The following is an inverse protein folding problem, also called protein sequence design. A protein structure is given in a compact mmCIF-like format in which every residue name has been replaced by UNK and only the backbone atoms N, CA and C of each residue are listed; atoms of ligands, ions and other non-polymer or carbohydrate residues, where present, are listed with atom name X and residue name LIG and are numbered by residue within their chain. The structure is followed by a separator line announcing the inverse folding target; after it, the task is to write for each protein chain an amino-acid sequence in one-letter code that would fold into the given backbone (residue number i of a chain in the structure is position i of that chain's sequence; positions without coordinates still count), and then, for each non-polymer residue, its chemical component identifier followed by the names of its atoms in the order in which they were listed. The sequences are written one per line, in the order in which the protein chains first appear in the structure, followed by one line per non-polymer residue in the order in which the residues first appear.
data_IF_349674114709
#
_entry.id   IF_349674114709
#
_cell.length_a   1.000
_cell.length_b   1.000
_cell.length_c   1.000
_cell.angle_alpha   90.00
_cell.angle_beta   90.00
_cell.angle_gamma   90.00
#
_symmetry.space_group_name_H-M   'P 1'
#
loop_
_entity.id
_entity.type
_entity.pdbx_description
1 polymer ?
#
# COMPACT_ATOMS: atom_id res chain seq x y z
N UNK A 1 9.96 14.13 -7.77
CA UNK A 1 10.65 12.87 -8.67
C UNK A 1 10.87 13.86 -10.02
N UNK A 2 10.28 14.57 -10.56
CA UNK A 2 10.44 14.97 -11.94
C UNK A 2 12.29 15.53 -12.23
N UNK A 3 12.30 16.34 -11.38
CA UNK A 3 13.75 17.23 -11.78
C UNK A 3 14.78 15.77 -11.29
N UNK A 4 14.31 15.09 -10.55
CA UNK A 4 15.80 14.30 -9.85
C UNK A 4 15.60 12.75 -11.04
N UNK A 5 14.87 13.00 -11.74
CA UNK A 5 15.05 11.59 -13.23
C UNK A 5 15.61 12.13 -14.47
N UNK A 6 16.00 14.28 -14.21
CA UNK A 6 16.50 14.57 -15.69
C UNK A 6 17.71 14.14 -16.18
N UNK A 7 17.91 13.29 -16.79
CA UNK A 7 19.65 13.02 -17.28
C UNK A 7 20.17 14.27 -17.61
N UNK A 8 19.67 15.43 -17.89
CA UNK A 8 20.67 16.77 -17.82
C UNK A 8 19.73 17.92 -17.80
N UNK A 9 19.76 19.07 -17.20
CA UNK A 9 19.57 20.28 -17.32
C UNK A 9 20.47 21.28 -17.79
N UNK A 10 19.69 22.52 -18.66
CA UNK A 10 20.40 23.68 -19.19
C UNK A 10 19.78 25.14 -18.64
N UNK A 11 20.37 25.93 -18.59
CA UNK A 11 19.79 26.94 -17.79
C UNK A 11 20.89 28.51 -18.08
N UNK A 12 20.24 29.46 -18.28
CA UNK A 12 20.83 30.77 -18.07
C UNK A 12 21.42 31.11 -17.14
N UNK A 13 22.24 31.89 -16.66
CA UNK A 13 22.47 32.98 -15.62
C UNK A 13 21.28 34.13 -15.39
N UNK A 14 21.27 34.74 -14.49
CA UNK A 14 20.27 35.64 -13.91
C UNK A 14 20.50 36.63 -15.13
N UNK A 15 21.65 36.99 -15.49
CA UNK A 15 21.73 38.14 -17.11
C UNK A 15 21.73 37.40 -18.32
N UNK A 16 21.45 36.40 -18.65
CA UNK A 16 21.36 35.59 -19.48
C UNK A 16 22.66 35.52 -20.66
N UNK A 17 23.66 35.92 -19.45
CA UNK A 17 24.99 36.32 -20.66
C UNK A 17 25.53 34.77 -20.30
N UNK A 18 25.78 33.80 -20.10
CA UNK A 18 25.94 32.31 -19.88
C UNK A 18 24.99 31.08 -19.77
N UNK A 19 25.08 30.52 -20.51
CA UNK A 19 24.43 29.07 -20.25
C UNK A 19 25.65 27.81 -19.47
N UNK A 20 24.94 27.35 -18.69
CA UNK A 20 25.14 26.21 -17.81
C UNK A 20 24.94 24.80 -18.11
N UNK A 21 24.69 23.74 -18.10
CA UNK A 21 24.00 22.42 -18.47
C UNK A 21 25.21 21.83 -16.95
N UNK A 22 24.09 21.14 -16.46
CA UNK A 22 24.31 20.04 -15.87
C UNK A 22 24.10 18.87 -16.01
N UNK A 23 24.57 17.46 -16.10
CA UNK A 23 24.58 16.60 -15.98
C UNK A 23 23.94 15.78 -14.33
N UNK A 24 23.18 14.68 -14.46
CA UNK A 24 22.58 14.28 -13.58
C UNK A 24 24.17 12.76 -13.22
N UNK A 25 24.63 12.89 -12.01
CA UNK A 25 25.19 12.07 -11.56
C UNK A 25 25.15 10.76 -10.94
N UNK A 26 23.75 10.93 -10.82
CA UNK A 26 23.16 9.22 -11.03
C UNK A 26 23.62 8.33 -12.36
N UNK A 27 24.11 7.45 -12.21
CA UNK A 27 24.66 7.04 -13.41
C UNK A 27 23.53 5.82 -13.41
N UNK A 28 23.04 5.48 -12.35
CA UNK A 28 21.81 4.31 -12.27
C UNK A 28 20.74 4.59 -13.07
N UNK A 29 20.44 5.98 -13.70
CA UNK A 29 19.41 6.50 -14.32
C UNK A 29 19.45 5.96 -15.55
N UNK A 30 18.55 4.71 -16.00
CA UNK A 30 18.60 4.37 -17.51
C UNK A 30 19.26 3.41 -17.34
N UNK A 31 19.88 2.57 -16.64
CA UNK A 31 20.74 1.43 -16.50
C UNK A 31 20.08 0.72 -15.85
N UNK A 32 18.73 0.78 -15.25
CA UNK A 32 17.88 -0.63 -15.04
C UNK A 32 16.19 -0.08 -15.21
N UNK A 33 15.91 -1.07 -15.62
CA UNK A 33 14.16 -0.73 -15.65
C UNK A 33 13.14 -0.79 -14.36
N UNK A 34 12.58 -0.20 -14.13
CA UNK A 34 11.92 0.52 -12.71
C UNK A 34 12.73 1.69 -11.86
N UNK A 35 13.94 1.88 -12.11
CA UNK A 35 15.12 2.70 -11.18
C UNK A 35 14.19 4.38 -11.25
N UNK A 36 13.68 5.11 -10.86
CA UNK A 36 12.87 6.08 -10.92
C UNK A 36 13.26 7.21 -10.50
N UNK A 37 14.21 6.87 -9.47
CA UNK A 37 14.81 8.64 -8.90
C UNK A 37 15.87 8.10 -7.79
N UNK A 38 16.76 9.24 -7.59
CA UNK A 38 18.21 8.67 -6.63
C UNK A 38 18.57 10.25 -6.50
N UNK A 39 19.75 10.24 -5.34
CA UNK A 39 20.25 10.90 -4.72
C UNK A 39 21.51 10.56 -4.34
N UNK A 40 22.73 11.18 -4.90
CA UNK A 40 24.28 10.79 -4.64
C UNK A 40 24.73 11.69 -3.66
N UNK A 41 26.02 11.27 -3.33
CA UNK A 41 26.84 11.89 -2.32
C UNK A 41 28.03 11.31 -2.04
N UNK A 42 28.99 12.12 -1.79
CA UNK A 42 30.12 12.05 -1.42
C UNK A 42 31.59 12.89 -0.46
N UNK A 43 31.52 12.55 0.24
CA UNK A 43 32.73 13.45 1.26
C UNK A 43 33.88 12.30 1.37
N UNK A 44 35.37 12.83 1.68
CA UNK A 44 36.49 11.83 2.11
C UNK A 44 36.07 11.01 3.18
N UNK A 45 35.15 11.03 4.29
CA UNK A 45 34.59 10.45 5.48
C UNK A 45 33.91 9.79 5.19
N UNK A 46 32.79 9.90 4.37
CA UNK A 46 31.44 9.19 3.96
C UNK A 46 31.68 8.37 2.83
N UNK A 47 32.85 8.65 2.02
CA UNK A 47 32.45 7.81 0.85
C UNK A 47 31.59 7.90 -0.22
N UNK A 48 31.43 7.03 -1.06
CA UNK A 48 30.31 7.35 -2.69
C UNK A 48 28.84 6.79 -1.58
N UNK A 49 27.96 7.51 -1.80
CA UNK A 49 26.46 7.12 -1.43
C UNK A 49 25.70 7.52 -2.53
N UNK A 50 24.60 6.52 -2.27
CA UNK A 50 23.23 6.90 -3.06
C UNK A 50 22.26 6.33 -2.16
N UNK A 51 21.15 7.21 -2.20
CA UNK A 51 20.13 6.83 -2.26
C UNK A 51 19.51 6.70 -3.07
N UNK A 52 18.28 5.78 -3.13
CA UNK A 52 17.69 5.78 -4.79
C UNK A 52 15.88 4.62 -4.21
N UNK A 53 15.19 5.10 -5.10
CA UNK A 53 13.59 4.46 -5.26
C UNK A 53 14.21 3.54 -6.84
N UNK A 54 13.04 2.91 -6.63
CA UNK A 54 12.20 2.02 -7.84
C UNK A 54 11.30 1.41 -7.79
N UNK A 55 10.64 1.30 -8.74
CA UNK A 55 9.25 0.46 -8.76
C UNK A 55 9.23 -1.36 -9.08
N UNK A 56 8.29 -1.80 -7.86
CA UNK A 56 8.62 -3.35 -8.12
C UNK A 56 8.19 -4.05 -9.27
N UNK A 57 7.37 -3.98 -9.54
CA UNK A 57 6.74 -3.98 -10.83
C UNK A 57 5.87 -3.00 -11.58
N UNK A 58 5.86 -3.06 -13.00
CA UNK A 58 4.83 -2.52 -13.82
C UNK A 58 3.79 -3.59 -13.85
N UNK A 59 2.70 -3.79 -12.92
CA UNK A 59 1.82 -4.59 -13.05
C UNK A 59 0.52 -3.51 -13.94
N UNK A 60 0.39 -3.69 -15.50
CA UNK A 60 -0.69 -3.45 -16.05
C UNK A 60 -1.67 -2.85 -15.23
N UNK A 61 -2.33 -4.11 -14.23
CA UNK A 61 -3.72 -4.09 -13.75
C UNK A 61 -4.01 -3.84 -12.80
N UNK A 62 -3.03 -3.03 -12.21
CA UNK A 62 -3.42 -2.77 -10.56
C UNK A 62 -2.53 -1.67 -10.51
N UNK A 63 -2.81 0.00 -10.49
CA UNK A 63 -1.70 0.83 -10.37
C UNK A 63 -1.28 1.16 -8.88
N UNK A 64 -0.67 0.40 -8.48
CA UNK A 64 0.18 0.02 -7.24
C UNK A 64 1.13 0.68 -7.39
N UNK A 65 1.67 1.86 -6.88
CA UNK A 65 2.88 2.89 -6.92
C UNK A 65 3.56 1.86 -5.93
N UNK A 66 4.11 0.75 -5.53
CA UNK A 66 4.87 0.05 -4.95
C UNK A 66 6.31 0.76 -5.31
N UNK A 67 7.01 0.65 -4.49
CA UNK A 67 8.25 1.36 -4.22
C UNK A 67 9.10 0.72 -3.61
N UNK A 68 10.31 0.52 -3.72
CA UNK A 68 11.59 -0.21 -2.54
C UNK A 68 12.17 1.01 -2.70
N UNK A 69 13.27 1.24 -1.66
CA UNK A 69 13.77 2.33 -1.21
C UNK A 69 15.35 1.77 -1.07
N UNK A 70 16.01 2.07 -1.61
CA UNK A 70 17.62 1.41 -1.48
C UNK A 70 18.64 2.38 -1.12
N UNK A 71 19.65 2.02 0.11
CA UNK A 71 20.47 3.25 0.40
C UNK A 71 21.89 2.67 0.48
N UNK A 72 22.56 3.18 0.08
CA UNK A 72 24.14 3.03 0.11
C UNK A 72 25.15 3.41 0.12
N UNK A 73 26.02 3.30 1.51
CA UNK A 73 26.69 4.17 2.03
C UNK A 73 28.34 3.35 2.11
N UNK A 74 29.31 4.72 2.07
CA UNK A 74 30.46 4.22 2.22
C UNK A 74 31.30 3.41 1.13
N UNK A 75 30.87 3.31 0.18
CA UNK A 75 31.86 2.85 -0.81
C UNK A 75 32.73 3.70 -1.19
N UNK A 76 33.85 2.85 -1.28
CA UNK A 76 35.24 3.45 -1.76
C UNK A 76 35.15 4.00 -3.22
N UNK A 77 34.86 3.70 -3.95
CA UNK A 77 34.56 4.38 -5.78
C UNK A 77 33.04 4.21 -5.93
N UNK A 78 33.38 5.54 -6.75
CA UNK A 78 31.53 5.35 -7.83
C UNK A 78 31.12 4.55 -8.34
N UNK A 79 31.72 3.44 -9.07
CA UNK A 79 31.43 2.67 -9.69
C UNK A 79 31.03 1.33 -8.99
N UNK A 80 31.47 1.41 -7.72
CA UNK A 80 31.21 0.18 -6.36
C UNK A 80 30.26 0.75 -6.07
N UNK A 81 29.96 1.53 -5.77
CA UNK A 81 28.43 2.44 -5.20
C UNK A 81 27.11 2.30 -6.43
N UNK A 82 27.49 1.95 -7.46
CA UNK A 82 26.85 1.54 -9.04
C UNK A 82 26.30 0.13 -8.50
N UNK A 83 27.50 -0.58 -8.31
CA UNK A 83 27.48 -2.16 -8.56
C UNK A 83 26.59 -2.53 -7.25
N UNK A 84 26.90 -1.95 -5.77
CA UNK A 84 26.41 -2.17 -4.71
C UNK A 84 24.40 -2.01 -4.94
N UNK A 85 24.51 -0.75 -6.09
CA UNK A 85 22.78 -0.50 -5.37
C UNK A 85 22.03 -1.05 -6.69
N UNK A 86 22.79 -1.94 -7.70
CA UNK A 86 22.22 -2.85 -8.59
C UNK A 86 22.24 -4.16 -8.38
N UNK A 87 23.03 -4.43 -7.31
CA UNK A 87 22.63 -5.85 -6.33
C UNK A 87 21.53 -5.50 -5.49
N UNK A 88 21.17 -4.24 -4.35
CA UNK A 88 20.18 -4.43 -3.58
C UNK A 88 18.93 -4.28 -4.57
N UNK A 89 18.72 -3.87 -6.38
CA UNK A 89 17.76 -3.42 -6.55
C UNK A 89 17.36 -5.03 -6.84
N UNK A 90 18.30 -5.45 -7.28
CA UNK A 90 17.93 -7.09 -8.12
C UNK A 90 17.79 -8.35 -6.98
N UNK A 91 18.31 -7.75 -5.95
CA UNK A 91 17.48 -8.47 -4.40
C UNK A 91 16.43 -8.29 -4.10
N UNK A 92 15.94 -7.15 -4.41
CA UNK A 92 14.58 -6.46 -3.80
C UNK A 92 13.65 -6.75 -4.87
N UNK A 93 13.70 -6.82 -6.46
CA UNK A 93 12.94 -7.48 -7.55
C UNK A 93 12.88 -9.18 -6.76
N UNK A 94 13.78 -9.90 -6.67
CA UNK A 94 13.50 -11.00 -7.04
C UNK A 94 12.95 -11.71 -5.79
N UNK A 95 13.25 -11.34 -4.22
CA UNK A 95 12.66 -11.75 -2.87
C UNK A 95 11.30 -10.56 -2.78
N UNK A 96 10.72 -9.42 -3.03
CA UNK A 96 9.54 -8.99 -2.97
C UNK A 96 8.70 -8.49 -4.09
N UNK A 97 7.54 -8.83 -3.57
CA UNK A 97 6.38 -9.10 -4.61
C UNK A 97 5.39 -8.10 -4.03
N UNK A 98 4.66 -7.26 -4.54
CA UNK A 98 3.02 -7.08 -4.50
C UNK A 98 2.29 -7.80 -4.50
N UNK A 99 1.28 -8.19 -3.00
CA UNK A 99 0.28 -9.07 -3.38
C UNK A 99 -1.15 -8.15 -3.07
N UNK A 100 -1.87 -8.54 -3.81
CA UNK A 100 -3.21 -7.99 -3.54
C UNK A 100 -3.99 -8.97 -2.22
N UNK A 101 -4.11 -8.53 -1.44
CA UNK A 101 -4.31 -9.00 -0.03
C UNK A 101 -5.97 -9.15 0.04
N UNK A 102 -6.79 -7.86 -0.64
CA UNK A 102 -8.53 -7.71 -0.40
C UNK A 102 -8.79 -6.63 -1.34
N UNK A 103 -9.55 -7.47 -2.49
CA UNK A 103 -10.14 -6.31 -3.50
C UNK A 103 -11.24 -5.35 -2.80
N UNK A 104 -11.62 -4.01 -3.35
CA UNK A 104 -12.52 -3.03 -2.93
C UNK A 104 -13.80 -3.92 -3.15
N UNK A 105 -14.74 -3.45 -1.85
CA UNK A 105 -16.38 -4.10 -2.04
C UNK A 105 -16.35 -5.66 -1.89
N UNK A 106 -15.02 -6.17 -1.28
CA UNK A 106 -14.79 -7.84 -1.36
C UNK A 106 -16.03 -8.16 -0.21
N UNK A 107 -16.44 -9.31 0.22
CA UNK A 107 -17.52 -9.13 0.90
C UNK A 107 -16.27 -10.42 2.44
N UNK A 108 -16.59 -9.63 3.20
CA UNK A 108 -15.62 -10.16 4.64
C UNK A 108 -16.31 -11.33 5.42
N UNK A 109 -17.70 -10.81 5.24
CA UNK A 109 -18.97 -11.56 6.08
C UNK A 109 -20.33 -11.06 6.47
N UNK A 110 -20.77 -11.54 7.39
CA UNK A 110 -22.31 -11.43 8.00
C UNK A 110 -22.10 -11.31 9.73
N UNK A 111 -22.88 -10.34 10.11
CA UNK A 111 -22.81 -9.95 11.29
C UNK A 111 -24.38 -9.99 11.36
N UNK A 112 -24.87 -11.06 12.23
CA UNK A 112 -26.52 -10.73 12.97
C UNK A 112 -26.74 -9.64 13.84
N UNK A 113 -27.60 -8.80 13.78
CA UNK A 113 -28.17 -7.28 14.57
C UNK A 113 -28.54 -8.56 15.98
N UNK A 114 -28.09 -8.06 17.07
CA UNK A 114 -28.67 -8.66 18.44
C UNK A 114 -29.77 -8.15 18.25
N UNK A 115 -30.57 -9.16 18.93
CA UNK A 115 -32.30 -8.63 19.60
C UNK A 115 -33.34 -8.50 18.81
N UNK A 116 -32.93 -8.92 17.14
CA UNK A 116 -33.51 -8.75 15.90
C UNK A 116 -33.62 -9.94 15.38
N UNK A 117 -33.95 -11.13 15.43
CA UNK A 117 -33.80 -12.17 14.80
C UNK A 117 -34.14 -12.18 12.72
N UNK A 118 -32.99 -13.32 12.53
CA UNK A 118 -33.12 -12.95 10.93
C UNK A 118 -32.44 -12.33 10.33
N UNK A 119 -32.26 -10.80 11.20
CA UNK A 119 -31.51 -9.40 10.43
C UNK A 119 -29.82 -9.65 10.91
N UNK A 120 -29.42 -9.92 9.12
CA UNK A 120 -27.87 -9.82 9.21
C UNK A 120 -27.24 -8.53 8.29
N UNK A 121 -26.33 -7.83 8.63
CA UNK A 121 -25.85 -6.95 8.20
C UNK A 121 -24.42 -7.55 7.08
N UNK A 122 -24.58 -7.65 5.78
CA UNK A 122 -23.12 -7.82 4.87
C UNK A 122 -22.41 -6.57 5.20
N UNK A 123 -20.65 -7.43 5.30
CA UNK A 123 -19.65 -6.67 6.12
C UNK A 123 -18.89 -6.82 4.26
N UNK A 124 -18.11 -5.81 4.01
CA UNK A 124 -17.49 -5.38 3.09
C UNK A 124 -15.85 -4.45 3.28
N UNK A 125 -14.88 -4.92 2.56
CA UNK A 125 -13.95 -4.11 2.44
C UNK A 125 -14.17 -2.29 1.84
N UNK A 126 -13.41 -1.70 2.29
CA UNK A 126 -14.19 -0.31 2.15
C UNK A 126 -12.78 -0.27 0.63
N UNK A 127 -11.97 -0.10 0.51
CA UNK A 127 -10.87 -0.43 0.09
C UNK A 127 -10.36 -1.01 -0.56
N UNK A 128 -9.06 -1.59 -2.07
CA UNK A 128 -8.14 -2.87 -2.20
C UNK A 128 -7.09 -2.58 -1.26
N UNK A 129 -6.42 -3.60 -0.31
CA UNK A 129 -5.17 -3.65 0.26
C UNK A 129 -4.06 -4.15 -0.64
N UNK A 130 -2.61 -3.79 -0.98
CA UNK A 130 -2.11 -4.39 -1.98
C UNK A 130 -0.57 -4.45 -0.40
N UNK A 131 -0.01 -4.97 -0.74
CA UNK A 131 1.29 -5.57 0.56
C UNK A 131 2.53 -5.72 -0.43
N UNK A 132 3.60 -5.06 -0.07
CA UNK A 132 5.05 -5.44 -0.76
C UNK A 132 5.78 -6.61 0.50
N UNK A 133 5.65 -8.05 0.11
CA UNK A 133 6.20 -9.03 1.20
C UNK A 133 6.89 -10.26 0.10
N UNK A 134 7.67 -11.11 0.85
CA UNK A 134 8.04 -12.27 0.35
C UNK A 134 7.09 -12.81 -0.39
N UNK A 135 7.58 -13.50 -1.36
CA UNK A 135 6.67 -14.43 -2.33
C UNK A 135 5.79 -15.56 -1.29
N UNK A 136 6.57 -16.54 -0.64
CA UNK A 136 6.30 -17.06 0.12
C UNK A 136 6.34 -16.67 1.47
N UNK A 137 5.70 -15.50 1.59
CA UNK A 137 4.93 -15.12 3.25
C UNK A 137 3.40 -15.59 3.53
N UNK A 138 3.73 -15.66 4.42
CA UNK A 138 2.58 -16.47 5.13
C UNK A 138 1.54 -14.98 5.79
N UNK A 139 0.32 -14.44 4.99
CA UNK A 139 -0.22 -13.41 5.73
C UNK A 139 -1.31 -13.81 6.52
N UNK A 140 -1.97 -13.11 7.86
CA UNK A 140 -2.54 -13.54 8.51
C UNK A 140 -3.17 -12.33 8.59
N UNK A 141 -5.14 -12.33 9.14
CA UNK A 141 -6.02 -11.64 9.07
C UNK A 141 -6.66 -11.58 10.75
N UNK A 142 -6.86 -10.44 11.52
CA UNK A 142 -7.62 -10.31 12.52
C UNK A 142 -8.64 -9.42 12.16
N UNK A 143 -9.95 -9.71 12.46
CA UNK A 143 -10.84 -9.07 12.22
C UNK A 143 -11.43 -8.24 13.73
N UNK A 144 -11.64 -7.22 13.80
CA UNK A 144 -12.30 -6.28 14.88
C UNK A 144 -13.47 -5.63 14.20
N UNK A 145 -14.47 -5.96 15.35
CA UNK A 145 -15.91 -5.13 15.14
C UNK A 145 -16.50 -4.68 15.86
N UNK A 146 -16.84 -3.18 15.30
CA UNK A 146 -17.49 -1.98 16.77
C UNK A 146 -19.00 -2.41 17.20
N UNK A 147 -19.16 -2.27 18.02
CA UNK A 147 -20.57 -2.79 18.83
C UNK A 147 -21.72 -2.09 17.32
N UNK A 148 -22.34 -3.01 16.99
CA UNK A 148 -22.86 -2.14 15.30
C UNK A 148 -24.81 -2.36 16.05
N UNK A 149 -24.84 -0.90 16.07
CA UNK A 149 -26.35 -0.06 16.30
C UNK A 149 -27.05 0.04 15.03
N UNK A 150 -28.34 -0.20 15.36
CA UNK A 150 -28.81 -0.32 14.32
C UNK A 150 -29.94 0.63 14.44
N UNK A 151 -30.06 1.97 13.24
CA UNK A 151 -30.15 1.55 11.99
C UNK A 151 -28.80 1.70 11.77
N UNK A 152 -28.52 0.92 10.32
CA UNK A 152 -26.89 1.23 9.58
C UNK A 152 -27.51 1.86 8.10
N UNK A 153 -26.11 2.81 7.95
CA UNK A 153 -26.49 2.81 6.30
C UNK A 153 -25.27 2.25 5.76
N UNK A 154 -25.63 1.71 4.35
CA UNK A 154 -24.80 1.58 3.60
C UNK A 154 -23.30 2.27 3.88
N UNK A 155 -22.24 1.54 2.96
CA UNK A 155 -20.68 2.62 3.71
C UNK A 155 -20.64 3.01 5.48
N UNK A 156 -21.46 2.41 5.93
CA UNK A 156 -21.27 3.22 7.32
C UNK A 156 -19.85 2.09 8.19
N UNK A 157 -18.89 2.80 8.85
CA UNK A 157 -17.98 2.16 9.13
C UNK A 157 -18.14 1.06 10.53
N UNK A 158 -18.06 0.03 10.57
CA UNK A 158 -18.63 -1.70 11.50
C UNK A 158 -17.03 -2.39 11.92
N UNK A 159 -15.96 -1.77 11.44
CA UNK A 159 -14.95 -2.56 11.96
C UNK A 159 -13.40 -2.04 10.77
N UNK A 160 -12.59 -3.05 11.37
CA UNK A 160 -11.25 -2.77 10.72
C UNK A 160 -10.89 -4.63 10.66
N UNK A 161 -10.20 -4.18 9.70
CA UNK A 161 -9.42 -5.99 9.28
C UNK A 161 -8.25 -5.54 9.19
N UNK A 162 -7.12 -6.18 9.95
CA UNK A 162 -6.12 -5.94 10.19
C UNK A 162 -5.36 -7.15 9.49
N UNK A 163 -3.63 -7.22 8.94
CA UNK A 163 -3.24 -8.12 8.69
C UNK A 163 -1.62 -7.83 8.97
N UNK A 164 -1.50 -9.45 9.02
CA UNK A 164 0.13 -9.28 10.21
C UNK A 164 1.17 -10.85 8.87
N UNK A 165 2.55 -10.37 9.27
CA UNK A 165 3.30 -11.27 9.16
C UNK A 165 3.67 -12.29 9.81
N UNK A 166 4.29 -13.46 9.48
CA UNK A 166 4.54 -14.68 10.32
C UNK A 166 5.15 -13.93 11.17
N UNK A 167 6.07 -13.43 11.54
CA UNK A 167 6.24 -12.36 12.87
C UNK A 167 5.38 -11.83 13.96
N UNK A 168 4.52 -10.92 13.35
CA UNK A 168 3.39 -10.82 14.01
C UNK A 168 3.39 -9.16 13.73
N UNK A 169 4.28 -8.80 13.08
CA UNK A 169 4.27 -7.48 12.10
C UNK A 169 3.02 -6.52 11.47
N UNK A 170 2.37 -5.46 11.82
CA UNK A 170 1.13 -5.26 10.90
C UNK A 170 1.68 -4.81 9.52
N UNK A 171 1.12 -5.38 8.76
CA UNK A 171 1.46 -4.96 7.39
C UNK A 171 0.41 -4.35 6.74
N UNK A 172 -0.63 -4.16 7.12
CA UNK A 172 -1.51 -3.37 7.04
C UNK A 172 -2.99 -3.19 7.17
N UNK A 173 -3.96 -2.15 6.97
CA UNK A 173 -5.50 -2.71 7.70
C UNK A 173 -6.09 -1.36 6.59
N UNK A 174 -7.62 -2.43 6.54
CA UNK A 174 -8.71 -2.01 5.95
C UNK A 174 -9.66 -1.86 6.55
N UNK A 175 -11.08 -0.45 6.64
CA UNK A 175 -12.00 -0.49 6.85
C UNK A 175 -12.87 -1.94 6.61
N UNK A 176 -13.83 -2.01 7.48
CA UNK A 176 -15.25 -2.72 7.03
C UNK A 176 -15.74 -1.94 7.27
N UNK A 177 -17.01 -1.99 6.42
CA UNK A 177 -17.95 -1.27 5.93
C UNK A 177 -19.16 -2.15 5.45
N UNK A 178 -20.47 -1.74 6.12
CA UNK A 178 -21.69 -2.16 5.31
C UNK A 178 -21.81 -2.30 4.17
N UNK A 179 -22.57 -3.57 3.58
CA UNK A 179 -22.58 -3.13 2.05
C UNK A 179 -24.31 -2.88 2.25
N UNK A 180 -25.01 -2.77 3.12
CA UNK A 180 -26.57 -2.45 2.61
C UNK A 180 -26.87 -1.69 3.79
N UNK A 181 -27.88 -0.76 3.36
CA UNK A 181 -28.78 0.02 4.49
C UNK A 181 -29.47 -1.16 5.54
N UNK A 182 -29.73 -1.02 6.72
CA UNK A 182 -30.82 -1.62 7.51
C UNK A 182 -31.23 -0.56 8.02
N UNK A 183 -32.59 -0.57 7.52
CA UNK A 183 -33.43 0.91 7.92
C UNK A 183 -34.55 0.29 9.34
N UNK A 184 -34.79 1.31 9.99
CA UNK A 184 -35.81 0.61 11.41
C UNK A 184 -37.18 0.32 10.84
N UNK A 185 -36.74 -1.21 11.62
CA UNK A 185 -37.86 -1.65 11.61
C UNK A 185 -39.06 -1.16 12.43
N UNK A 186 -40.57 -1.19 12.15
CA UNK A 186 -41.43 -0.67 13.02
C UNK A 186 -41.83 -1.73 14.16
N UNK A 187 -41.98 -1.93 14.97
CA UNK A 187 -42.60 -2.14 16.66
C UNK A 187 -43.29 -3.17 15.83
N UNK A 188 -44.45 -2.73 15.54
CA UNK A 188 -45.31 -3.88 14.65
C UNK A 188 -44.41 -4.95 13.83
N UNK A 189 -43.71 -4.78 13.20
CA UNK A 189 -42.92 -5.63 12.18
C UNK A 189 -41.96 -6.56 13.68
N UNK A 190 -41.39 -5.89 14.23
CA UNK A 190 -40.68 -6.44 15.48
C UNK A 190 -40.97 -7.80 16.09
N UNK A 191 -42.73 -7.25 15.74
CA UNK A 191 -43.48 -8.26 17.11
C UNK A 191 -43.67 -9.52 16.65
N UNK A 192 -44.27 -8.86 14.66
CA UNK A 192 -44.29 -10.17 13.96
C UNK A 192 -43.31 -11.02 13.22
N UNK A 193 -41.88 -10.34 13.17
CA UNK A 193 -40.76 -11.27 13.28
C UNK A 193 -40.37 -12.77 14.60
N UNK A 194 -40.52 -12.00 15.95
CA UNK A 194 -41.07 -12.73 17.06
C UNK A 194 -41.73 -13.44 16.69
N UNK A 195 -43.09 -12.99 17.00
CA UNK A 195 -44.31 -14.35 16.76
C UNK A 195 -43.95 -15.44 15.98
N UNK A 196 -43.39 -15.32 15.06
CA UNK A 196 -43.06 -16.29 13.88
C UNK A 196 -41.96 -17.19 14.19
N UNK A 197 -41.34 -16.59 14.98
CA UNK A 197 -39.91 -17.97 15.38
C UNK A 197 -40.47 -18.69 16.47
N UNK A 198 -41.32 -18.23 17.48
CA UNK A 198 -41.53 -18.85 18.74
C UNK A 198 -42.94 -19.50 18.31
N UNK A 199 -43.55 -19.69 16.46
CA UNK A 199 -44.65 -20.53 16.39
C UNK A 199 -46.02 -19.75 17.20
N UNK A 200 -46.28 -18.54 17.22
CA UNK A 200 -47.01 -18.19 17.28
C UNK A 200 -48.01 -17.40 15.61
#
# INVERSE_FOLDING_TARGET
LAITQMPAYTFWNYSKTQIYQCTNHNAFLGMMDGALTGKTGFTGNAGYCLCFSMKTHKDDKNDCDNRLIGVVLGTNHKNKRTQASMSLLEYGKQNFKTKNIAQKDELVGKKYICGIPDMEVALKTEEALYIVCNEDEEIKSEVTLKEINYPIKQGELLGVIKYYDSNGNELGKLNIVSKNNLDEISFKNKMKILLKKYGF
#
